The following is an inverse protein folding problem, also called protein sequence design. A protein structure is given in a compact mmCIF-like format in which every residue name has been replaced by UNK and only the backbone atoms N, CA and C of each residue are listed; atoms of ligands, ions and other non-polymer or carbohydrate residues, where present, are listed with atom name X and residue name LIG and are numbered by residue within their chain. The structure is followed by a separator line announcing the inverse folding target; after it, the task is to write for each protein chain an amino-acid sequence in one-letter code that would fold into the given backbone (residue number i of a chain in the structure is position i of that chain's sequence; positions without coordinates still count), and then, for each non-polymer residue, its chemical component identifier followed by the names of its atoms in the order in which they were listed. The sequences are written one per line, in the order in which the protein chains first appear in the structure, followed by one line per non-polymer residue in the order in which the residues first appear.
data_IF_664714632042
#
_entry.id   IF_664714632042
#
_cell.length_a   1.000
_cell.length_b   1.000
_cell.length_c   1.000
_cell.angle_alpha   90.00
_cell.angle_beta   90.00
_cell.angle_gamma   90.00
#
_symmetry.space_group_name_H-M   'P 1'
#
loop_
_entity.id
_entity.type
_entity.pdbx_description
1 polymer ?
#
# COMPACT_ATOMS: atom_id res chain seq x y z
N UNK A 1 34.84 -54.01 -45.91
CA UNK A 1 35.70 -54.30 -46.30
C UNK A 1 35.55 -54.81 -47.67
N UNK A 2 36.63 -54.49 -48.32
CA UNK A 2 36.63 -54.11 -50.13
C UNK A 2 37.09 -55.79 -50.25
N UNK A 3 36.29 -56.28 -51.54
CA UNK A 3 36.60 -57.86 -52.14
C UNK A 3 37.98 -57.79 -52.81
N UNK A 4 38.84 -56.86 -53.60
CA UNK A 4 39.92 -56.85 -53.53
C UNK A 4 40.70 -56.93 -52.31
N UNK A 5 41.10 -56.89 -51.52
CA UNK A 5 41.53 -56.51 -50.27
C UNK A 5 41.97 -58.18 -49.51
N UNK A 6 40.77 -58.66 -49.76
CA UNK A 6 40.86 -60.70 -49.47
C UNK A 6 41.53 -61.30 -50.61
N UNK A 7 41.13 -61.11 -51.98
CA UNK A 7 42.10 -61.64 -53.41
C UNK A 7 43.49 -61.13 -52.85
N UNK A 8 43.80 -59.95 -52.79
CA UNK A 8 45.20 -59.77 -52.42
C UNK A 8 45.82 -60.19 -51.49
N UNK A 9 44.92 -60.58 -50.26
CA UNK A 9 45.58 -62.06 -49.25
C UNK A 9 45.74 -62.76 -49.92
N UNK A 10 45.10 -63.41 -51.04
CA UNK A 10 45.65 -64.99 -51.77
C UNK A 10 44.55 -66.08 -51.21
N UNK A 11 43.20 -65.52 -51.11
CA UNK A 11 42.02 -66.17 -50.74
C UNK A 11 40.91 -66.55 -52.31
N UNK A 12 40.40 -67.57 -52.41
CA UNK A 12 40.14 -68.26 -53.31
C UNK A 12 38.88 -66.93 -53.65
N UNK A 13 37.76 -67.03 -54.62
CA UNK A 13 36.77 -66.68 -55.04
C UNK A 13 35.71 -66.58 -54.51
N UNK A 14 35.26 -68.22 -54.06
CA UNK A 14 34.70 -69.08 -52.96
C UNK A 14 34.75 -68.96 -51.16
N UNK A 15 35.92 -68.76 -50.92
CA UNK A 15 36.20 -68.25 -49.92
C UNK A 15 35.77 -66.63 -49.34
N UNK A 16 36.28 -65.79 -50.13
CA UNK A 16 35.77 -63.99 -50.35
C UNK A 16 34.16 -64.26 -50.22
N UNK A 17 33.57 -64.91 -50.70
CA UNK A 17 31.82 -64.79 -50.45
C UNK A 17 31.73 -65.19 -49.74
N UNK A 18 32.14 -66.53 -48.59
CA UNK A 18 31.54 -66.76 -47.12
C UNK A 18 31.74 -66.02 -46.37
N UNK A 19 33.37 -65.12 -46.04
CA UNK A 19 33.65 -64.32 -45.35
C UNK A 19 33.41 -62.58 -45.90
N UNK A 20 32.47 -62.53 -46.52
CA UNK A 20 31.90 -61.42 -47.13
C UNK A 20 30.38 -61.34 -46.21
N UNK A 21 30.15 -62.55 -46.51
CA UNK A 21 28.47 -62.98 -46.07
C UNK A 21 28.49 -62.92 -44.48
N UNK A 22 29.70 -63.73 -43.61
CA UNK A 22 30.04 -63.60 -42.34
C UNK A 22 29.92 -62.34 -42.05
N UNK A 23 30.68 -61.34 -42.99
CA UNK A 23 31.38 -59.96 -42.51
C UNK A 23 29.81 -59.15 -42.92
N UNK A 24 28.66 -59.49 -43.21
CA UNK A 24 27.84 -59.10 -43.67
C UNK A 24 26.71 -59.24 -42.70
N UNK A 25 26.79 -60.17 -42.07
CA UNK A 25 26.01 -61.05 -41.09
C UNK A 25 26.38 -59.91 -39.70
N UNK A 26 27.80 -59.81 -39.31
CA UNK A 26 28.34 -59.23 -38.18
C UNK A 26 27.53 -57.62 -38.14
N UNK A 27 27.89 -57.16 -39.25
CA UNK A 27 27.21 -55.76 -39.60
C UNK A 27 25.63 -55.71 -39.24
N UNK A 28 25.21 -56.39 -39.68
CA UNK A 28 23.37 -56.32 -39.28
C UNK A 28 23.36 -55.50 -37.94
N UNK A 29 23.95 -56.23 -36.92
CA UNK A 29 24.23 -55.85 -35.50
C UNK A 29 24.92 -54.33 -35.34
N UNK A 30 25.09 -53.38 -36.36
CA UNK A 30 26.45 -52.18 -36.18
C UNK A 30 25.22 -51.58 -35.97
N UNK A 31 24.85 -50.49 -35.61
CA UNK A 31 24.51 -49.15 -35.61
C UNK A 31 25.45 -47.73 -36.28
N UNK A 32 25.23 -47.39 -37.56
CA UNK A 32 26.14 -46.81 -38.14
C UNK A 32 26.18 -45.28 -36.89
N UNK A 33 27.59 -44.96 -36.75
CA UNK A 33 27.71 -43.38 -35.74
C UNK A 33 27.27 -42.72 -36.28
N UNK A 34 26.58 -42.28 -37.45
CA UNK A 34 25.30 -41.17 -37.75
C UNK A 34 24.37 -41.48 -37.20
N UNK A 35 23.47 -42.13 -37.28
CA UNK A 35 22.44 -42.47 -36.36
C UNK A 35 22.46 -42.82 -34.82
N UNK A 36 23.62 -43.36 -34.23
CA UNK A 36 24.03 -42.62 -32.39
C UNK A 36 24.06 -41.44 -32.43
N UNK A 37 24.91 -40.36 -33.26
CA UNK A 37 25.34 -39.10 -32.84
C UNK A 37 23.98 -38.39 -33.21
N UNK A 38 22.96 -38.42 -33.99
CA UNK A 38 22.12 -38.31 -34.38
C UNK A 38 20.97 -38.32 -32.87
N UNK A 39 21.09 -39.31 -32.38
CA UNK A 39 20.38 -39.89 -31.43
C UNK A 39 20.95 -39.02 -29.74
N UNK A 40 22.00 -39.45 -29.88
CA UNK A 40 22.28 -38.91 -28.40
C UNK A 40 22.27 -37.43 -28.36
N UNK A 41 22.46 -36.36 -29.96
CA UNK A 41 22.35 -34.69 -29.87
C UNK A 41 20.92 -34.67 -29.37
N UNK A 42 20.21 -35.25 -30.49
CA UNK A 42 18.86 -34.96 -29.62
C UNK A 42 18.33 -35.43 -28.11
N UNK A 43 18.60 -36.39 -27.79
CA UNK A 43 18.72 -36.59 -26.38
C UNK A 43 19.51 -35.40 -25.32
N UNK A 44 20.50 -34.82 -25.94
CA UNK A 44 20.76 -33.63 -25.04
C UNK A 44 20.14 -32.49 -25.66
N UNK A 45 19.62 -32.64 -26.32
CA UNK A 45 18.51 -30.96 -26.69
C UNK A 45 17.53 -31.22 -26.06
N UNK A 46 16.79 -32.60 -26.03
CA UNK A 46 15.93 -32.77 -25.09
C UNK A 46 16.05 -32.42 -23.76
N UNK A 47 17.39 -32.88 -22.91
CA UNK A 47 17.65 -32.81 -21.45
C UNK A 47 17.83 -31.32 -21.30
N UNK A 48 18.20 -30.18 -22.00
CA UNK A 48 18.42 -28.70 -22.40
C UNK A 48 17.44 -28.55 -21.92
N UNK A 49 16.53 -28.45 -22.99
CA UNK A 49 15.00 -28.50 -23.15
C UNK A 49 13.81 -28.62 -21.50
N UNK A 50 14.33 -29.82 -21.25
CA UNK A 50 13.56 -30.22 -19.56
C UNK A 50 14.16 -29.07 -18.45
N UNK A 51 15.70 -29.05 -18.33
CA UNK A 51 16.28 -28.00 -17.54
C UNK A 51 15.89 -26.51 -17.55
N UNK A 52 16.01 -26.42 -18.86
CA UNK A 52 15.32 -24.89 -19.15
C UNK A 52 13.56 -24.96 -18.37
N UNK A 53 12.60 -26.14 -18.67
CA UNK A 53 10.99 -25.83 -18.51
C UNK A 53 11.44 -26.14 -16.60
N UNK A 54 12.83 -26.51 -16.05
CA UNK A 54 12.35 -26.68 -14.90
C UNK A 54 12.65 -25.42 -14.31
N UNK A 55 13.51 -24.58 -14.62
CA UNK A 55 14.11 -23.28 -14.13
C UNK A 55 12.90 -22.25 -14.28
N UNK A 56 11.90 -22.24 -15.67
CA UNK A 56 10.75 -21.84 -15.25
C UNK A 56 9.80 -21.92 -14.38
N UNK A 57 9.65 -23.40 -14.33
CA UNK A 57 8.84 -23.16 -13.23
C UNK A 57 8.70 -23.29 -11.89
N UNK A 58 10.06 -23.32 -11.64
CA UNK A 58 10.44 -22.69 -10.25
C UNK A 58 10.51 -21.21 -10.04
N UNK A 59 10.85 -20.34 -11.23
CA UNK A 59 10.64 -19.25 -11.63
C UNK A 59 9.20 -18.86 -11.67
N UNK A 60 8.28 -19.58 -11.84
CA UNK A 60 7.04 -18.93 -11.69
C UNK A 60 6.70 -19.26 -10.59
N UNK A 61 6.87 -20.67 -9.44
CA UNK A 61 6.46 -21.04 -8.40
C UNK A 61 6.66 -19.98 -7.36
N UNK A 62 8.40 -19.35 -7.53
CA UNK A 62 8.71 -18.29 -6.56
C UNK A 62 7.78 -17.00 -6.57
N UNK A 63 7.32 -16.72 -8.32
CA UNK A 63 6.27 -15.37 -8.46
C UNK A 63 4.92 -15.47 -7.59
N UNK A 64 4.42 -17.29 -7.91
CA UNK A 64 3.28 -17.00 -7.03
C UNK A 64 3.00 -17.14 -5.60
N UNK A 65 4.33 -17.27 -4.86
CA UNK A 65 4.63 -17.37 -3.71
C UNK A 65 4.83 -15.56 -2.97
N UNK A 66 5.39 -14.62 -4.12
CA UNK A 66 5.41 -13.52 -3.97
C UNK A 66 4.14 -12.93 -4.00
N UNK A 67 3.04 -13.21 -4.73
CA UNK A 67 1.72 -13.05 -4.88
C UNK A 67 1.15 -13.77 -3.95
N UNK A 68 1.34 -14.56 -2.79
CA UNK A 68 0.22 -15.04 -1.72
C UNK A 68 0.79 -14.12 -0.45
N UNK A 69 2.12 -13.85 -0.66
CA UNK A 69 2.46 -12.85 0.41
C UNK A 69 1.85 -11.25 0.23
N UNK A 70 2.01 -10.66 -1.22
CA UNK A 70 1.17 -9.85 -1.34
C UNK A 70 0.07 -9.31 -1.36
N UNK A 71 -0.65 -10.38 -1.23
CA UNK A 71 -2.23 -10.71 -0.58
C UNK A 71 -2.71 -10.61 0.49
N UNK A 72 -1.71 -11.31 1.09
CA UNK A 72 -1.51 -10.93 2.66
C UNK A 72 -1.08 -9.22 3.37
N UNK A 73 -0.05 -8.75 2.51
CA UNK A 73 0.23 -7.75 2.94
C UNK A 73 -1.15 -6.63 2.15
N UNK A 74 -2.00 -6.84 1.44
CA UNK A 74 -3.28 -6.29 1.08
C UNK A 74 -3.84 -6.33 2.23
N UNK A 75 -4.15 -7.39 2.50
CA UNK A 75 -5.23 -7.51 3.33
C UNK A 75 -5.16 -6.94 4.94
N UNK A 76 -4.10 -6.72 5.48
CA UNK A 76 -3.53 -6.38 6.45
C UNK A 76 -3.60 -4.92 6.16
N UNK A 77 -2.93 -4.44 4.73
CA UNK A 77 -3.12 -2.67 4.67
C UNK A 77 -4.70 -2.21 4.22
N UNK A 78 -5.55 -3.17 4.17
CA UNK A 78 -6.71 -2.79 4.10
C UNK A 78 -7.55 -2.86 5.35
N UNK A 79 -7.31 -4.06 6.56
CA UNK A 79 -7.92 -3.77 7.48
C UNK A 79 -6.64 -2.67 8.75
N UNK A 80 -5.68 -2.02 7.95
CA UNK A 80 -5.16 -1.35 8.99
C UNK A 80 -5.79 0.01 8.57
N UNK A 81 -5.98 0.34 7.42
CA UNK A 81 -7.11 1.74 6.70
C UNK A 81 -7.84 1.77 7.32
N UNK A 82 -9.17 0.95 7.20
CA UNK A 82 -10.35 0.65 7.50
C UNK A 82 -10.62 1.13 9.61
N UNK A 83 -9.81 0.35 10.36
CA UNK A 83 -9.06 0.39 11.60
C UNK A 83 -9.20 2.48 11.80
N UNK A 84 -8.13 2.52 11.07
CA UNK A 84 -7.64 3.77 11.02
C UNK A 84 -8.53 5.23 10.68
N UNK A 85 -9.48 4.61 9.52
CA UNK A 85 -10.94 5.44 8.99
C UNK A 85 -11.90 5.68 9.94
N UNK A 86 -12.24 4.79 11.01
CA UNK A 86 -13.13 4.93 11.92
C UNK A 86 -12.43 5.39 13.06
N UNK A 87 -11.13 5.23 13.57
CA UNK A 87 -10.06 5.84 14.27
C UNK A 87 -10.62 7.42 14.24
N UNK A 88 -9.87 7.63 13.13
CA UNK A 88 -9.73 9.19 12.68
C UNK A 88 -11.18 9.86 12.60
N UNK A 89 -12.34 9.21 12.13
CA UNK A 89 -13.70 9.89 12.20
C UNK A 89 -14.45 9.64 13.48
N UNK A 90 -14.04 8.67 14.43
CA UNK A 90 -14.24 9.05 15.96
C UNK A 90 -13.89 10.38 16.57
N UNK A 91 -12.42 10.67 16.51
CA UNK A 91 -11.20 11.40 16.82
C UNK A 91 -12.08 12.89 16.43
N UNK A 92 -12.29 12.86 14.95
CA UNK A 92 -12.85 14.18 14.83
C UNK A 92 -13.92 14.72 15.55
N UNK A 93 -14.89 13.70 15.36
CA UNK A 93 -16.44 14.04 15.99
C UNK A 93 -16.20 14.48 17.06
N UNK A 94 -15.16 13.61 18.44
CA UNK A 94 -14.77 14.33 19.54
C UNK A 94 -14.79 15.58 19.79
N UNK A 95 -13.44 16.05 18.42
CA UNK A 95 -13.13 16.84 19.15
C UNK A 95 -13.76 18.46 18.47
N UNK A 96 -14.51 18.09 17.22
CA UNK A 96 -15.96 18.94 17.06
C UNK A 96 -16.94 18.91 17.92
N UNK A 97 -17.13 18.26 19.40
CA UNK A 97 -18.31 17.80 20.28
C UNK A 97 -17.38 18.60 21.44
N UNK A 98 -16.44 18.41 21.17
CA UNK A 98 -15.22 19.12 22.58
C UNK A 98 -15.67 20.73 22.27
N UNK A 99 -15.34 21.22 21.71
CA UNK A 99 -14.81 22.69 20.83
C UNK A 99 -16.42 23.47 20.79
N UNK A 100 -17.71 22.97 19.95
CA UNK A 100 -18.78 22.98 19.99
C UNK A 100 -19.44 22.97 21.98
N UNK A 101 -19.10 22.34 22.42
CA UNK A 101 -19.54 22.30 23.93
C UNK A 101 -18.17 23.47 25.08
N UNK A 102 -16.80 23.43 24.51
CA UNK A 102 -16.07 25.00 24.77
C UNK A 102 -16.45 26.04 24.89
N UNK A 103 -17.02 26.16 23.30
CA UNK A 103 -17.66 27.27 22.79
C UNK A 103 -18.97 27.97 23.86
N UNK A 104 -19.45 27.17 23.72
CA UNK A 104 -20.99 27.37 24.76
C UNK A 104 -20.71 27.54 26.14
N UNK A 105 -19.84 27.01 26.77
CA UNK A 105 -18.94 27.12 28.62
C UNK A 105 -18.46 28.64 28.48
N UNK A 106 -17.70 29.52 27.50
CA UNK A 106 -16.89 30.68 27.68
C UNK A 106 -17.14 31.39 28.74
N UNK A 107 -18.65 31.31 29.68
CA UNK A 107 -18.92 32.09 30.21
C UNK A 107 -19.19 31.38 31.83
N UNK A 108 -18.39 30.09 31.80
CA UNK A 108 -18.39 29.41 33.45
C UNK A 108 -17.28 29.76 34.05
N UNK A 109 -16.97 29.66 35.24
CA UNK A 109 -15.78 30.21 35.82
C UNK A 109 -14.92 28.76 36.12
N UNK A 110 -15.61 27.72 35.91
CA UNK A 110 -14.82 26.16 35.24
C UNK A 110 -15.18 25.31 34.47
N UNK A 111 -14.98 25.80 33.43
CA UNK A 111 -15.21 24.83 31.99
C UNK A 111 -15.06 23.61 32.02
N UNK A 112 -13.89 23.05 32.49
CA UNK A 112 -13.21 21.60 32.21
C UNK A 112 -13.81 20.83 33.53
N UNK A 113 -14.57 21.41 34.66
CA UNK A 113 -15.96 20.29 35.81
C UNK A 113 -17.04 20.27 34.69
N UNK A 114 -17.42 20.70 33.50
CA UNK A 114 -18.88 20.88 32.87
C UNK A 114 -18.62 20.16 32.08
N UNK A 115 -17.31 20.09 31.19
CA UNK A 115 -16.89 19.03 30.19
C UNK A 115 -17.35 17.57 30.22
N UNK A 116 -17.13 16.84 30.99
CA UNK A 116 -17.59 15.73 31.13
C UNK A 116 -19.14 15.95 32.32
N UNK A 117 -19.68 16.31 32.04
CA UNK A 117 -21.03 16.34 31.99
C UNK A 117 -22.05 16.30 30.99
N UNK A 118 -21.59 16.70 29.76
CA UNK A 118 -22.64 16.51 28.82
C UNK A 118 -21.98 14.96 28.33
N UNK A 119 -22.95 14.77 27.98
CA UNK A 119 -23.28 13.34 27.69
C UNK A 119 -23.28 13.10 25.87
N UNK A 120 -22.29 12.72 25.49
CA UNK A 120 -21.47 13.29 23.75
C UNK A 120 -22.04 12.23 22.85
N UNK A 121 -22.49 10.89 23.66
CA UNK A 121 -23.20 9.74 22.81
C UNK A 121 -24.69 10.66 21.86
N UNK A 122 -25.52 11.25 22.89
CA UNK A 122 -26.55 11.88 22.32
C UNK A 122 -26.66 13.00 21.51
N UNK A 123 -25.24 13.57 21.11
CA UNK A 123 -24.63 14.82 20.45
C UNK A 123 -24.69 14.59 19.39
N UNK A 124 -25.58 15.14 18.21
CA UNK A 124 -25.36 14.68 16.65
C UNK A 124 -24.51 15.87 16.25
N UNK A 125 -23.63 15.90 15.26
CA UNK A 125 -22.69 16.67 14.31
C UNK A 125 -23.83 16.58 13.24
N UNK A 126 -24.06 17.92 12.51
CA UNK A 126 -24.57 17.98 11.46
C UNK A 126 -23.60 18.13 10.14
N UNK A 127 -24.60 18.22 8.76
CA UNK A 127 -23.54 18.14 7.84
C UNK A 127 -22.73 19.91 7.75
N UNK A 128 -23.24 21.13 8.89
CA UNK A 128 -22.98 22.27 8.41
C UNK A 128 -22.28 22.22 9.38
N UNK A 129 -21.44 21.05 10.14
CA UNK A 129 -20.39 21.08 11.50
C UNK A 129 -20.87 21.62 12.33
N UNK A 130 -22.13 22.14 12.27
CA UNK A 130 -23.11 22.23 14.11
C UNK A 130 -23.29 21.24 14.73
N UNK A 131 -23.42 21.12 16.05
CA UNK A 131 -23.54 19.90 17.23
C UNK A 131 -24.93 20.23 17.70
N UNK A 132 -25.99 19.46 17.47
CA UNK A 132 -27.15 19.86 18.05
C UNK A 132 -27.18 18.99 19.11
N UNK A 133 -28.35 19.19 19.79
CA UNK A 133 -28.52 19.06 21.71
C UNK A 133 -27.59 19.39 22.55
N UNK A 134 -26.33 20.24 22.25
CA UNK A 134 -25.60 20.53 23.65
C UNK A 134 -26.96 21.64 24.09
N UNK A 135 -27.53 22.62 23.77
CA UNK A 135 -28.31 23.91 24.19
C UNK A 135 -29.45 23.13 25.54
N UNK A 136 -29.85 21.91 25.09
CA UNK A 136 -30.81 21.54 25.70
C UNK A 136 -30.37 21.03 26.92
N UNK A 137 -29.00 20.04 26.81
CA UNK A 137 -27.63 19.94 27.86
C UNK A 137 -27.22 21.02 29.11
N UNK A 138 -27.00 21.97 28.24
CA UNK A 138 -26.80 23.51 29.07
C UNK A 138 -27.83 23.83 29.93
N UNK A 139 -29.30 23.93 29.17
CA UNK A 139 -30.01 24.71 30.17
C UNK A 139 -30.53 23.58 31.27
N UNK A 140 -30.16 22.28 31.33
CA UNK A 140 -30.29 21.19 32.52
C UNK A 140 -28.92 21.34 33.78
N UNK A 141 -28.43 21.55 32.95
CA UNK A 141 -26.97 21.91 33.71
C UNK A 141 -26.82 23.53 34.21
N UNK A 142 -27.58 24.01 33.78
CA UNK A 142 -27.63 25.58 34.38
C UNK A 142 -28.53 25.67 35.12
N UNK A 143 -29.63 24.81 35.25
CA UNK A 143 -30.57 24.73 36.14
C UNK A 143 -30.34 23.90 37.81
N UNK A 144 -29.58 23.15 37.26
CA UNK A 144 -28.30 22.27 38.49
C UNK A 144 -27.83 22.84 39.15
N UNK A 145 -26.72 23.61 38.45
CA UNK A 145 -25.22 24.20 38.34
C UNK A 145 -25.09 25.78 38.66
N UNK A 146 -26.31 26.93 38.98
CA UNK A 146 -26.47 27.70 38.63
C UNK A 146 -24.75 28.91 39.25
N UNK A 147 -24.35 28.36 40.29
CA UNK A 147 -23.46 29.10 40.96
C UNK A 147 -21.99 29.08 40.00
N UNK A 148 -22.02 28.06 38.94
CA UNK A 148 -21.07 27.79 38.13
C UNK A 148 -21.06 28.58 37.21
N UNK A 149 -22.10 29.22 36.76
CA UNK A 149 -22.21 30.38 35.10
C UNK A 149 -22.35 31.21 36.21
N UNK A 150 -21.31 32.66 35.42
CA UNK A 150 -21.21 33.82 35.40
C UNK A 150 -22.57 34.28 34.45
N UNK A 151 -23.15 35.60 34.97
CA UNK A 151 -24.09 36.03 34.39
C UNK A 151 -23.21 36.97 33.77
N UNK A 152 -23.34 37.65 32.64
CA UNK A 152 -22.21 38.72 31.40
C UNK A 152 -22.90 40.04 31.67
N UNK A 153 -23.74 40.48 32.75
CA UNK A 153 -23.66 41.52 33.63
C UNK A 153 -22.54 41.92 34.74
N UNK A 154 -21.94 40.91 35.19
CA UNK A 154 -20.55 41.43 35.97
C UNK A 154 -19.35 40.98 35.01
N UNK A 155 -19.29 40.92 34.02
CA UNK A 155 -18.26 41.08 32.96
C UNK A 155 -18.39 42.47 31.75
N UNK A 156 -18.33 44.01 32.57
CA UNK A 156 -17.89 45.04 31.70
C UNK A 156 -16.22 44.77 31.54
N UNK A 157 -16.29 44.07 30.39
CA UNK A 157 -14.62 44.21 29.74
C UNK A 157 -14.40 45.71 30.09
N UNK A 158 -13.30 46.29 30.83
CA UNK A 158 -12.62 47.20 31.36
C UNK A 158 -11.74 47.07 29.67
N UNK A 159 -12.34 47.29 28.77
CA UNK A 159 -11.03 47.50 27.64
C UNK A 159 -11.34 49.01 27.43
N UNK A 160 -10.90 49.99 28.04
CA UNK A 160 -10.55 51.46 28.03
C UNK A 160 -8.47 51.56 28.52
N UNK A 161 -8.39 50.55 27.92
CA UNK A 161 -6.71 50.75 27.61
C UNK A 161 -6.60 52.06 26.43
N UNK A 162 -6.94 53.65 26.74
CA UNK A 162 -6.36 54.59 25.97
C UNK A 162 -5.06 54.70 25.36
N UNK A 163 -5.36 53.93 24.37
CA UNK A 163 -3.46 53.81 23.90
C UNK A 163 -3.21 55.20 23.74
N UNK A 164 -1.79 54.84 24.50
CA UNK A 164 -0.62 55.92 24.80
C UNK A 164 -0.35 56.87 23.26
N UNK A 165 -0.88 58.52 23.80
CA UNK A 165 -0.57 59.32 22.79
C UNK A 165 0.85 59.20 22.15
N UNK A 166 1.10 58.65 20.88
CA UNK A 166 1.86 58.97 19.94
C UNK A 166 2.88 57.63 18.87
N UNK A 167 2.21 56.78 19.40
CA UNK A 167 2.41 55.23 18.92
C UNK A 167 1.56 54.97 17.69
N UNK A 168 2.25 55.47 16.49
CA UNK A 168 1.21 55.57 15.21
C UNK A 168 0.84 54.32 14.46
N UNK A 169 0.26 53.72 14.11
CA UNK A 169 -0.09 51.85 13.76
C UNK A 169 0.80 51.90 12.83
N UNK A 170 1.78 50.50 12.62
CA UNK A 170 3.08 50.92 11.96
C UNK A 170 2.57 49.61 10.25
N UNK A 171 1.59 49.49 10.62
CA UNK A 171 0.92 48.92 9.54
C UNK A 171 -0.60 49.41 8.89
N UNK A 172 -0.35 51.24 9.03
CA UNK A 172 -1.53 51.98 8.28
C UNK A 172 -1.27 51.75 7.32
N UNK A 173 -2.35 52.21 6.15
CA UNK A 173 -1.78 52.17 5.06
C UNK A 173 -1.71 53.51 4.59
N UNK A 174 -1.10 54.66 4.91
CA UNK A 174 -0.07 56.07 5.18
C UNK A 174 1.18 54.78 4.81
N UNK A 175 1.55 53.82 5.75
CA UNK A 175 3.02 53.79 5.71
C UNK A 175 3.34 52.43 5.05
N UNK A 176 2.21 51.07 4.81
CA UNK A 176 2.60 50.19 3.85
C UNK A 176 2.13 50.31 2.45
N UNK A 177 3.16 51.01 1.93
CA UNK A 177 3.57 51.61 0.56
C UNK A 177 3.67 50.12 -0.61
N UNK A 178 2.60 49.26 -0.88
CA UNK A 178 3.16 47.52 -1.90
C UNK A 178 1.88 47.56 -2.89
N UNK A 179 0.98 48.87 -2.60
CA UNK A 179 -0.56 48.35 -3.58
C UNK A 179 -0.91 49.59 -4.25
N UNK A 180 0.50 50.38 -5.16
CA UNK A 180 -0.52 51.35 -5.84
C UNK A 180 0.60 51.27 -7.18
N UNK A 181 1.05 50.11 -8.28
CA UNK A 181 1.59 49.98 -9.43
C UNK A 181 0.95 48.80 -10.36
N UNK A 182 -0.23 48.95 -10.55
CA UNK A 182 -1.06 48.15 -11.67
C UNK A 182 -1.41 49.82 -12.53
N UNK A 183 -0.57 50.24 -13.17
CA UNK A 183 -1.26 51.33 -13.91
C UNK A 183 -1.88 50.44 -15.79
N UNK A 184 -3.33 50.91 -15.45
CA UNK A 184 -4.20 50.69 -16.74
C UNK A 184 -4.28 52.09 -17.40
#
# INVERSE_FOLDING_TARGET
MKKENLIALGLTEEQVSEVMDIYAKDLKGYIPKKRFDEVNDSRKDLEKLIKNKNEQLISFEEKIKGCEEAEKIIKKLQQEYESAKKSYEAKIKDMTITSAIQSKLMNVKYSDLLLDKFDKSVLVVNEDETVSGIDEQLTMLKKQYNDLFIDMKDKELNCQEKSPEGIKNPWSIEHFNLAVKVKV
#
